data_IF_369296032767
#
_entry.id   IF_369296032767
#
_cell.length_a   1.000
_cell.length_b   1.000
_cell.length_c   1.000
_cell.angle_alpha   90.00
_cell.angle_beta   90.00
_cell.angle_gamma   90.00
#
_symmetry.space_group_name_H-M   'P 1'
#
loop_
_entity.id
_entity.type
_entity.pdbx_description
1 polymer ?
#
# COMPACT_ATOMS: atom_id res chain seq x y z
N UNK A 1 6.65 4.07 -11.42
CA UNK A 1 7.10 4.84 -10.85
C UNK A 1 7.80 3.62 -9.74
N UNK A 2 8.53 4.04 -8.21
CA UNK A 2 8.55 3.21 -7.35
C UNK A 2 8.11 3.68 -5.87
N UNK A 3 7.47 2.96 -5.27
CA UNK A 3 6.96 2.84 -3.93
C UNK A 3 7.57 2.27 -2.85
N UNK A 4 7.43 3.28 -1.70
CA UNK A 4 8.03 2.55 -0.31
C UNK A 4 7.27 2.86 0.85
N UNK A 5 6.91 2.07 1.90
CA UNK A 5 6.51 2.27 3.12
C UNK A 5 7.31 3.03 3.89
N UNK A 6 6.95 3.78 5.31
CA UNK A 6 7.77 4.73 6.31
C UNK A 6 6.65 3.91 7.20
N UNK A 7 7.26 2.53 7.89
CA UNK A 7 6.40 1.97 8.93
C UNK A 7 6.82 2.66 10.61
N UNK A 8 7.80 3.75 10.47
CA UNK A 8 7.75 4.45 11.76
C UNK A 8 6.69 5.74 11.43
N UNK A 9 5.81 5.73 10.61
CA UNK A 9 5.07 6.71 10.51
C UNK A 9 3.39 5.73 10.11
N UNK A 10 3.59 4.45 10.25
CA UNK A 10 2.19 3.67 9.81
C UNK A 10 1.54 3.38 11.07
N UNK A 11 0.46 4.01 10.79
CA UNK A 11 -0.93 4.03 11.70
C UNK A 11 -1.88 2.70 12.04
N UNK A 12 -1.39 1.75 10.93
CA UNK A 12 -2.65 1.11 10.06
C UNK A 12 -3.74 1.16 9.79
N UNK A 13 -4.61 2.25 9.36
CA UNK A 13 -5.00 3.11 9.12
C UNK A 13 -5.98 1.90 7.75
N UNK A 14 -5.43 1.06 7.37
CA UNK A 14 -6.08 0.28 6.07
C UNK A 14 -6.12 1.12 4.83
N UNK A 15 -6.45 2.39 5.15
CA UNK A 15 -6.91 3.13 4.03
C UNK A 15 -5.58 3.04 2.27
N UNK A 16 -4.90 2.63 2.21
CA UNK A 16 -4.15 2.39 1.30
C UNK A 16 -4.54 0.96 0.55
N UNK A 17 -4.41 0.09 1.65
CA UNK A 17 -5.19 -1.25 1.10
C UNK A 17 -6.74 -1.34 0.72
N UNK A 18 -7.41 -0.66 0.99
CA UNK A 18 -9.02 -0.01 0.80
C UNK A 18 -8.95 0.29 -0.77
N UNK A 19 -8.03 1.39 -0.72
CA UNK A 19 -8.00 2.26 -1.97
C UNK A 19 -6.98 1.60 -3.20
N UNK A 20 -6.49 0.81 -3.37
CA UNK A 20 -5.54 -0.10 -4.15
C UNK A 20 -4.79 -0.97 -3.41
N UNK A 21 -5.70 -2.20 -3.47
CA UNK A 21 -5.43 -3.34 -2.49
C UNK A 21 -4.48 -4.67 -3.81
N UNK A 22 -4.24 -4.06 -4.86
CA UNK A 22 -3.35 -5.06 -5.67
C UNK A 22 -1.80 -4.57 -5.30
N UNK A 23 -1.60 -3.60 -4.77
CA UNK A 23 -0.17 -2.85 -4.29
C UNK A 23 -0.20 -2.92 -2.57
N UNK A 24 -1.09 -2.92 -1.90
CA UNK A 24 -1.09 -2.75 -0.17
C UNK A 24 -1.81 -3.98 0.13
N UNK A 25 -0.87 -4.30 1.15
CA UNK A 25 -1.50 -5.37 2.26
C UNK A 25 -1.50 -4.72 3.28
N UNK A 26 -2.44 -4.57 4.16
CA UNK A 26 -2.39 -4.74 5.95
C UNK A 26 -2.27 -5.92 6.48
N UNK A 27 -1.66 -6.09 6.98
CA UNK A 27 -0.72 -7.53 7.90
C UNK A 27 -2.04 -7.65 9.03
N UNK A 28 -1.45 -8.65 9.76
CA UNK A 28 -2.54 -8.95 11.24
C UNK A 28 -1.53 -7.99 12.52
N UNK A 29 -0.92 -7.61 12.17
CA UNK A 29 0.08 -6.66 13.58
C UNK A 29 -0.43 -4.88 12.98
N UNK A 30 -1.19 -5.07 11.93
CA UNK A 30 -1.41 -3.95 11.25
C UNK A 30 -0.56 -2.88 10.60
N UNK A 31 0.28 -3.64 9.92
CA UNK A 31 1.41 -3.32 9.06
C UNK A 31 1.28 -3.21 7.54
N UNK A 32 1.10 -1.77 6.95
CA UNK A 32 1.46 -2.05 5.55
C UNK A 32 2.55 -2.65 4.97
N UNK A 33 2.36 -3.96 3.80
CA UNK A 33 3.24 -4.07 2.57
C UNK A 33 2.86 -3.88 1.69
N UNK A 34 4.22 -3.55 1.03
CA UNK A 34 4.06 -3.28 -0.26
C UNK A 34 4.33 -4.51 -1.07
N UNK A 35 3.55 -5.10 -2.01
CA UNK A 35 3.18 -6.23 -3.06
C UNK A 35 3.57 -6.05 -4.12
N UNK A 36 3.79 -4.37 -4.90
CA UNK A 36 4.68 -4.61 -6.16
C UNK A 36 5.13 -3.20 -6.18
N UNK A 37 6.62 -3.02 -6.08
CA UNK A 37 7.46 -1.72 -5.94
C UNK A 37 6.84 -0.67 -7.40
N UNK A 38 6.19 -1.31 -7.98
CA UNK A 38 6.13 -0.72 -9.50
C UNK A 38 4.55 -0.59 -9.64
N UNK A 39 3.92 0.61 -10.00
CA UNK A 39 2.85 1.12 -10.41
C UNK A 39 2.60 1.60 -11.75
N UNK A 40 1.82 0.46 -12.46
CA UNK A 40 1.16 0.79 -13.66
C UNK A 40 0.19 2.21 -13.65
N UNK A 41 0.33 2.72 -14.55
CA UNK A 41 -0.50 3.89 -15.02
C UNK A 41 -2.55 3.55 -14.67
N UNK A 42 -2.61 2.30 -15.44
CA UNK A 42 -3.93 1.88 -15.43
C UNK A 42 -4.36 0.98 -14.00
N UNK A 43 -3.37 0.96 -12.55
CA UNK A 43 -4.19 0.96 -11.03
C UNK A 43 -4.58 1.80 -10.49
N UNK A 44 -4.13 3.32 -10.81
CA UNK A 44 -4.08 4.32 -10.32
C UNK A 44 -5.47 5.12 -10.92
N UNK A 45 -6.70 4.94 -10.26
CA UNK A 45 -8.24 5.61 -9.82
C UNK A 45 -7.62 6.66 -10.54
N UNK A 46 -8.73 7.09 -11.78
CA UNK A 46 -8.85 8.23 -12.77
C UNK A 46 -9.19 9.73 -12.42
#
# INVERSE_FOLDING_TARGET
MKITADHTRCEGHGMCEALLPSIFRVDDEGNVTVLTEQVLEAELDD
#
